data_IF_416280630458
#
_entry.id   IF_416280630458
#
_cell.length_a   1.000
_cell.length_b   1.000
_cell.length_c   1.000
_cell.angle_alpha   90.00
_cell.angle_beta   90.00
_cell.angle_gamma   90.00
#
_symmetry.space_group_name_H-M   'P 1'
#
loop_
_entity.id
_entity.type
_entity.pdbx_description
1 polymer ?
#
# COMPACT_ATOMS: atom_id res chain seq x y z
N UNK A 1 1.80 -27.65 -1.63
CA UNK A 1 2.23 -26.05 -1.60
C UNK A 1 3.08 -25.92 -2.81
N UNK A 2 2.54 -25.13 -3.55
CA UNK A 2 3.75 -24.27 -4.59
C UNK A 2 3.94 -23.30 -4.08
N UNK A 3 5.11 -22.86 -4.15
CA UNK A 3 6.20 -21.16 -4.23
C UNK A 3 6.42 -20.84 -5.34
N UNK A 4 6.05 -19.62 -5.60
CA UNK A 4 7.05 -19.24 -6.60
C UNK A 4 7.93 -18.14 -5.77
N UNK A 5 9.47 -18.33 -6.38
CA UNK A 5 10.65 -16.88 -5.34
C UNK A 5 10.49 -15.65 -6.28
N UNK A 6 10.21 -14.78 -5.68
CA UNK A 6 10.30 -13.37 -6.20
C UNK A 6 11.63 -12.75 -6.06
N UNK A 7 12.90 -13.13 -6.43
CA UNK A 7 14.20 -12.45 -5.70
C UNK A 7 13.91 -10.70 -6.36
N UNK A 8 13.77 -9.79 -6.09
CA UNK A 8 14.44 -8.38 -6.32
C UNK A 8 15.44 -7.71 -5.44
N UNK A 9 15.99 -6.91 -5.50
CA UNK A 9 17.07 -6.08 -5.05
C UNK A 9 16.44 -4.54 -4.47
N UNK A 10 16.67 -4.41 -3.59
CA UNK A 10 16.37 -3.21 -2.85
C UNK A 10 17.36 -2.28 -2.03
N UNK A 11 17.71 -1.02 -1.95
CA UNK A 11 18.59 -0.15 -1.95
C UNK A 11 18.31 -0.42 -0.14
N UNK A 12 19.15 -0.96 0.92
CA UNK A 12 19.02 -1.30 1.95
C UNK A 12 19.98 -0.71 3.09
N UNK A 13 19.61 -0.35 4.16
CA UNK A 13 20.51 0.98 4.97
C UNK A 13 21.45 -0.09 5.66
N UNK A 14 22.27 0.35 4.63
CA UNK A 14 23.80 0.25 5.36
C UNK A 14 24.81 1.15 5.94
N UNK A 15 25.02 0.84 7.53
CA UNK A 15 25.84 1.64 8.19
C UNK A 15 27.12 1.95 7.46
N UNK A 16 27.60 1.36 6.86
CA UNK A 16 29.43 1.11 6.53
C UNK A 16 29.11 1.93 4.97
N UNK A 17 29.93 2.64 4.67
CA UNK A 17 30.05 3.34 3.51
C UNK A 17 30.29 2.99 2.43
N UNK A 18 30.54 1.51 2.17
CA UNK A 18 31.11 1.09 0.87
C UNK A 18 30.22 0.64 -0.22
N UNK A 19 28.91 1.66 -0.23
CA UNK A 19 28.24 1.32 -1.31
C UNK A 19 29.44 1.34 -2.93
N UNK A 20 28.59 0.67 -3.84
CA UNK A 20 29.49 1.33 -5.26
C UNK A 20 28.59 2.09 -5.80
N UNK A 21 29.69 2.94 -6.28
CA UNK A 21 28.90 3.73 -7.23
C UNK A 21 28.21 3.52 -8.59
N UNK A 22 26.60 3.89 -9.09
CA UNK A 22 26.31 3.61 -10.01
C UNK A 22 27.39 3.20 -11.17
N UNK A 23 28.68 3.58 -11.91
CA UNK A 23 29.25 3.37 -12.80
C UNK A 23 30.07 1.74 -12.02
N UNK A 24 30.59 1.57 -10.83
CA UNK A 24 31.41 0.33 -10.54
C UNK A 24 30.31 -0.70 -10.73
N UNK A 25 29.23 -0.64 -10.21
CA UNK A 25 27.99 -1.77 -9.96
C UNK A 25 27.41 -2.47 -11.54
N UNK A 26 26.90 -0.84 -12.30
CA UNK A 26 26.34 -1.69 -13.60
C UNK A 26 27.38 -1.44 -15.00
N UNK A 27 28.88 -1.47 -14.36
CA UNK A 27 29.97 -1.10 -15.69
C UNK A 27 29.51 0.31 -16.54
N UNK A 28 29.37 0.19 -17.50
CA UNK A 28 29.62 0.93 -19.01
C UNK A 28 27.83 0.90 -19.22
N UNK A 29 26.86 0.22 -18.95
CA UNK A 29 25.65 0.13 -19.07
C UNK A 29 24.65 1.13 -17.95
N UNK A 30 25.71 1.77 -16.90
CA UNK A 30 24.43 2.73 -16.33
C UNK A 30 24.21 3.72 -16.61
N UNK A 31 24.45 4.14 -17.96
CA UNK A 31 23.79 5.01 -18.67
C UNK A 31 22.22 4.92 -18.94
N UNK A 32 22.12 3.29 -19.43
CA UNK A 32 20.88 2.84 -19.86
C UNK A 32 19.92 2.32 -18.03
N UNK A 33 20.24 2.61 -17.62
CA UNK A 33 19.19 2.51 -15.81
C UNK A 33 18.57 3.62 -15.21
N UNK A 34 17.71 2.70 -15.32
CA UNK A 34 17.03 3.84 -14.66
C UNK A 34 16.19 3.43 -13.20
N UNK A 35 16.32 4.57 -12.25
CA UNK A 35 15.87 4.28 -10.88
C UNK A 35 14.30 4.35 -10.60
N UNK A 36 13.56 3.21 -9.77
CA UNK A 36 11.89 2.94 -10.17
C UNK A 36 11.93 3.35 -8.69
N UNK A 37 10.76 4.02 -7.95
CA UNK A 37 10.64 4.00 -6.67
C UNK A 37 9.53 3.52 -6.32
N UNK A 38 9.33 3.10 -4.94
CA UNK A 38 8.05 2.13 -4.80
C UNK A 38 8.19 2.46 -2.76
N UNK A 39 6.55 2.48 -2.30
CA UNK A 39 6.47 2.31 -1.44
C UNK A 39 5.50 1.61 -0.46
N UNK A 40 5.58 0.90 0.15
CA UNK A 40 5.31 -0.29 1.10
C UNK A 40 4.52 0.28 2.27
N UNK A 41 3.60 0.37 2.88
CA UNK A 41 3.07 1.23 3.76
C UNK A 41 2.20 0.20 4.60
N UNK A 42 2.53 0.35 5.80
CA UNK A 42 1.48 -0.18 7.04
C UNK A 42 0.97 0.96 7.04
N UNK A 43 -0.81 0.88 7.16
CA UNK A 43 -1.76 2.25 7.82
C UNK A 43 -3.24 1.50 8.87
N UNK A 44 -2.84 2.98 9.42
CA UNK A 44 -3.89 2.94 10.18
C UNK A 44 -5.25 3.92 9.82
N UNK A 45 -6.02 3.90 10.20
CA UNK A 45 -7.17 4.97 10.03
C UNK A 45 -8.47 5.12 10.76
N UNK A 46 -9.17 6.13 10.90
CA UNK A 46 -10.29 6.12 11.68
C UNK A 46 -11.19 6.80 10.59
N UNK A 47 -12.37 5.82 10.33
CA UNK A 47 -13.67 6.68 9.52
C UNK A 47 -14.30 7.21 10.59
N UNK A 48 -14.76 8.24 9.77
CA UNK A 48 -16.23 8.77 10.24
C UNK A 48 -17.18 8.84 9.88
N UNK A 49 -18.17 7.70 9.75
CA UNK A 49 -19.61 8.13 8.48
C UNK A 49 -20.13 9.01 8.84
N UNK A 50 -20.88 10.01 7.55
CA UNK A 50 -21.76 10.66 7.41
C UNK A 50 -22.50 10.21 7.94
N UNK A 51 -23.44 11.59 8.49
CA UNK A 51 -25.16 11.52 8.42
C UNK A 51 -25.74 11.13 7.32
N UNK A 52 -26.51 10.06 7.44
CA UNK A 52 -27.02 8.98 6.28
C UNK A 52 -26.33 7.78 5.69
N UNK A 53 -25.05 7.70 6.36
CA UNK A 53 -24.55 6.33 6.41
C UNK A 53 -25.13 5.26 7.14
N UNK A 54 -25.83 4.19 6.31
CA UNK A 54 -26.62 3.14 6.78
C UNK A 54 -25.99 1.77 6.74
N UNK A 55 -26.13 0.56 7.31
CA UNK A 55 -26.10 -0.80 7.67
C UNK A 55 -27.06 -1.30 6.56
N UNK A 56 -26.61 -2.57 6.58
CA UNK A 56 -27.26 -3.30 5.38
C UNK A 56 -28.76 -3.74 5.95
N UNK A 57 -29.05 -3.80 7.17
CA UNK A 57 -30.24 -3.98 7.74
C UNK A 57 -31.38 -2.23 8.23
N UNK A 58 -31.00 -1.29 7.24
CA UNK A 58 -31.55 0.02 7.33
C UNK A 58 -31.40 0.88 8.72
N UNK A 59 -30.55 0.24 9.75
CA UNK A 59 -29.98 0.88 11.18
C UNK A 59 -28.96 2.25 10.57
N UNK A 60 -28.81 3.00 11.43
CA UNK A 60 -28.01 4.40 11.06
C UNK A 60 -26.67 3.69 11.22
N UNK A 61 -25.54 4.36 10.92
CA UNK A 61 -23.95 4.18 10.71
C UNK A 61 -23.44 5.09 11.55
N UNK A 62 -23.48 5.35 12.95
CA UNK A 62 -22.75 6.69 13.66
C UNK A 62 -21.99 6.28 14.04
N UNK A 63 -21.15 5.57 14.50
CA UNK A 63 -20.02 4.90 15.00
C UNK A 63 -18.99 5.25 14.55
N UNK A 64 -17.41 5.56 14.70
CA UNK A 64 -16.13 5.65 14.15
C UNK A 64 -15.79 4.07 13.79
N UNK A 65 -15.61 3.88 12.81
CA UNK A 65 -14.88 2.12 12.12
C UNK A 65 -13.08 3.01 12.12
N UNK A 66 -12.39 1.63 13.00
CA UNK A 66 -11.08 2.07 12.74
C UNK A 66 -10.32 0.91 12.18
N UNK A 67 -9.71 0.85 11.38
CA UNK A 67 -9.33 -0.15 9.98
C UNK A 67 -7.63 0.26 9.91
N UNK A 68 -7.22 -0.88 9.99
CA UNK A 68 -5.86 -1.13 9.78
C UNK A 68 -5.53 -1.75 8.18
N UNK A 69 -4.13 -1.49 8.05
CA UNK A 69 -4.18 -1.76 6.32
C UNK A 69 -2.81 -2.10 5.53
N UNK A 70 -2.45 -2.18 4.47
CA UNK A 70 -1.12 -2.17 3.79
C UNK A 70 -1.03 -1.78 2.24
N UNK A 71 -0.96 -0.68 1.80
CA UNK A 71 -0.83 0.12 1.08
C UNK A 71 0.79 -0.03 0.10
N UNK A 72 0.65 -0.67 -1.39
CA UNK A 72 1.83 -0.77 -2.34
C UNK A 72 1.71 0.64 -3.28
N UNK A 73 2.44 1.74 -3.34
CA UNK A 73 2.60 2.32 -4.38
C UNK A 73 3.90 2.53 -5.26
N UNK A 74 3.95 2.48 -6.56
CA UNK A 74 4.96 2.28 -7.01
C UNK A 74 4.93 3.70 -8.04
N UNK A 75 5.69 4.25 -8.10
CA UNK A 75 6.20 5.50 -9.35
C UNK A 75 6.20 5.44 -10.16
N UNK A 76 5.33 5.57 -11.45
CA UNK A 76 5.70 5.72 -13.01
C UNK A 76 6.73 6.60 -13.30
N UNK A 77 6.83 7.54 -12.61
CA UNK A 77 7.74 8.62 -12.59
C UNK A 77 8.29 9.56 -11.45
N UNK A 78 9.07 10.71 -11.04
CA UNK A 78 9.23 10.93 -10.18
C UNK A 78 8.22 11.77 -9.25
N UNK A 79 6.47 11.78 -10.09
CA UNK A 79 5.70 12.85 -9.16
C UNK A 79 4.43 11.72 -9.61
N UNK A 80 4.01 11.09 -10.41
CA UNK A 80 2.70 10.42 -10.68
C UNK A 80 3.22 8.79 -10.00
N UNK A 81 2.10 7.99 -9.35
CA UNK A 81 2.42 7.22 -8.74
C UNK A 81 1.22 6.12 -8.99
N UNK A 82 1.16 4.61 -9.27
CA UNK A 82 0.23 3.94 -8.75
C UNK A 82 -0.08 3.38 -7.54
N UNK A 83 -1.18 3.23 -6.93
CA UNK A 83 -1.26 2.88 -5.70
C UNK A 83 -2.26 1.65 -5.79
N UNK A 84 -2.07 0.45 -4.98
CA UNK A 84 -2.88 -0.79 -4.49
C UNK A 84 -3.16 -0.80 -2.95
N UNK A 85 -3.97 -0.66 -2.47
CA UNK A 85 -4.63 -1.32 -0.96
C UNK A 85 -5.62 -2.07 -0.74
N UNK A 86 -4.93 -2.69 0.76
CA UNK A 86 -5.90 -3.28 1.20
C UNK A 86 -6.54 -3.32 2.55
N UNK A 87 -7.47 -3.17 3.31
CA UNK A 87 -7.76 -2.66 4.87
C UNK A 87 -9.01 -3.65 5.40
N UNK A 88 -8.89 -3.45 6.54
CA UNK A 88 -9.94 -4.54 7.24
C UNK A 88 -9.92 -3.71 8.88
N UNK A 89 -11.87 -3.51 8.56
CA UNK A 89 -12.09 -3.13 10.23
C UNK A 89 -11.51 -3.69 11.92
N UNK A 90 -10.94 -3.24 12.26
CA UNK A 90 -10.37 -3.91 13.88
C UNK A 90 -11.00 -3.75 14.91
N UNK A 91 -12.24 -2.01 15.07
CA UNK A 91 -12.70 -1.64 15.61
C UNK A 91 -14.26 -1.23 14.98
N UNK A 92 -15.43 -0.65 16.14
CA UNK A 92 -16.43 0.15 15.43
C UNK A 92 -17.80 -0.90 14.99
N UNK A 93 -17.71 -1.79 15.51
CA UNK A 93 -18.74 -2.58 15.34
C UNK A 93 -19.23 -3.83 13.96
N UNK A 94 -18.24 -3.04 13.06
CA UNK A 94 -18.51 -3.97 11.78
C UNK A 94 -17.19 -4.69 11.32
N UNK A 95 -17.29 -5.80 11.98
CA UNK A 95 -16.37 -7.12 12.10
C UNK A 95 -16.42 -7.60 10.35
N UNK A 96 -15.43 -7.79 10.25
CA UNK A 96 -15.79 -8.27 8.59
C UNK A 96 -15.67 -7.31 7.19
N UNK A 97 -16.18 -6.24 7.39
CA UNK A 97 -15.63 -4.98 6.71
C UNK A 97 -14.36 -4.72 6.47
N UNK A 98 -14.15 -4.47 5.10
CA UNK A 98 -12.84 -4.81 4.00
C UNK A 98 -12.62 -3.83 2.70
N UNK A 99 -12.34 -3.32 2.31
CA UNK A 99 -11.82 -2.76 1.44
C UNK A 99 -10.50 -3.25 0.16
N UNK A 100 -10.46 -2.74 -0.88
CA UNK A 100 -9.58 -3.21 -1.78
C UNK A 100 -9.48 -2.32 -2.98
N UNK A 101 -8.46 -1.10 -2.73
CA UNK A 101 -9.12 -0.04 -3.81
C UNK A 101 -7.29 -0.38 -4.45
N UNK A 102 -7.66 0.37 -5.44
CA UNK A 102 -6.01 0.68 -6.91
C UNK A 102 -6.47 2.22 -7.27
N UNK A 103 -5.67 3.06 -7.40
CA UNK A 103 -5.81 4.30 -8.14
C UNK A 103 -4.41 4.63 -8.48
N UNK A 104 -4.11 6.55 -8.70
CA UNK A 104 -3.56 7.42 -9.09
C UNK A 104 -3.08 7.97 -8.09
N UNK A 105 -1.85 8.82 -7.97
CA UNK A 105 -1.90 10.11 -7.33
C UNK A 105 -0.75 10.84 -7.85
N UNK A 106 -0.61 11.96 -7.56
CA UNK A 106 0.98 12.68 -7.54
C UNK A 106 1.30 13.24 -5.83
N UNK A 107 2.86 12.74 -6.22
CA UNK A 107 3.54 13.63 -4.89
C UNK A 107 4.55 14.79 -5.70
N UNK A 108 3.76 16.07 -4.60
CA UNK A 108 4.41 17.13 -4.76
C UNK A 108 5.13 17.37 -3.90
N UNK A 109 6.66 17.90 -4.32
CA UNK A 109 7.66 18.03 -2.75
C UNK A 109 7.51 19.74 -2.36
N UNK A 110 7.54 20.14 -1.37
CA UNK A 110 7.29 21.04 -0.89
C UNK A 110 8.41 21.66 -0.22
N UNK A 111 9.47 21.08 0.06
CA UNK A 111 11.13 21.30 0.33
C UNK A 111 11.87 21.13 -0.59
N UNK A 112 13.16 22.04 -0.78
CA UNK A 112 13.98 21.73 -1.76
C UNK A 112 14.94 20.42 -1.68
N UNK A 113 15.20 20.14 -0.16
CA UNK A 113 15.52 18.85 0.59
C UNK A 113 14.63 17.30 0.43
N UNK A 114 13.52 17.80 -0.38
CA UNK A 114 12.69 16.97 -0.57
C UNK A 114 12.05 15.94 0.66
N UNK A 115 12.08 16.12 2.08
CA UNK A 115 11.90 15.92 3.02
C UNK A 115 9.92 15.77 3.38
N UNK A 116 9.38 17.13 2.90
CA UNK A 116 8.22 17.22 3.00
C UNK A 116 7.04 17.02 1.74
N UNK A 117 6.14 16.51 1.40
CA UNK A 117 5.52 16.67 -0.04
C UNK A 117 3.66 16.36 0.29
N UNK A 118 3.19 16.82 -0.56
CA UNK A 118 1.83 16.60 -0.36
C UNK A 118 1.36 15.39 -1.91
N UNK A 119 0.38 14.54 -1.50
CA UNK A 119 0.11 13.51 -2.01
C UNK A 119 -1.50 13.57 -2.13
N UNK A 120 -1.92 14.00 -2.96
CA UNK A 120 -3.39 14.10 -3.67
C UNK A 120 -3.48 12.65 -4.18
N UNK A 121 -4.43 11.68 -3.92
CA UNK A 121 -4.69 10.39 -4.90
C UNK A 121 -6.01 10.16 -4.71
N UNK A 122 -6.49 9.49 -5.72
CA UNK A 122 -8.17 9.11 -5.92
C UNK A 122 -8.15 7.88 -6.31
N UNK A 123 -8.99 7.17 -5.47
CA UNK A 123 -8.91 5.55 -5.66
C UNK A 123 -10.27 4.86 -6.03
N UNK A 124 -10.48 3.58 -6.83
CA UNK A 124 -11.21 3.19 -7.13
C UNK A 124 -11.71 1.44 -6.53
N UNK A 125 -12.36 0.86 -5.90
CA UNK A 125 -12.62 -0.19 -5.80
C UNK A 125 -13.50 -1.03 -5.37
N UNK A 126 -13.07 -2.28 -4.26
CA UNK A 126 -14.58 -2.97 -3.34
C UNK A 126 -14.34 -2.82 -2.00
N UNK A 127 -14.90 -2.39 -1.65
CA UNK A 127 -15.24 -2.25 -0.14
C UNK A 127 -16.92 -3.17 -0.04
N UNK A 128 -17.16 -4.01 1.36
CA UNK A 128 -18.21 -4.28 2.12
C UNK A 128 -17.95 -5.68 3.21
N UNK A 129 -18.66 -6.05 3.80
CA UNK A 129 -18.73 -6.77 4.98
C UNK A 129 -19.09 -6.31 6.06
N UNK A 130 -19.02 -6.74 7.54
CA UNK A 130 -19.46 -5.82 8.31
C UNK A 130 -20.93 -5.20 8.81
N UNK A 131 -21.58 -5.59 7.65
CA UNK A 131 -23.06 -4.83 7.59
C UNK A 131 -23.04 -3.56 7.09
N UNK A 132 -22.07 -2.99 6.90
CA UNK A 132 -22.27 -1.14 5.88
C UNK A 132 -22.74 -1.58 4.53
N UNK A 133 -23.66 -0.85 4.31
CA UNK A 133 -24.48 -0.94 3.37
C UNK A 133 -23.75 0.01 2.19
N UNK A 134 -23.00 -0.77 1.77
CA UNK A 134 -21.78 -0.10 0.49
C UNK A 134 -22.66 -0.38 -1.01
N UNK A 135 -24.16 -0.96 -1.22
CA UNK A 135 -24.37 -1.75 -2.03
C UNK A 135 -23.89 -2.66 -3.12
N UNK A 136 -23.29 -2.20 -4.14
CA UNK A 136 -23.20 -3.41 -4.57
C UNK A 136 -21.69 -4.05 -4.58
N UNK A 137 -20.84 -2.96 -3.46
CA UNK A 137 -19.74 -2.95 -3.47
C UNK A 137 -18.67 -2.14 -4.10
N UNK A 138 -19.16 -1.25 -4.80
CA UNK A 138 -18.36 -0.28 -5.51
C UNK A 138 -18.05 0.73 -4.41
N UNK A 139 -16.97 1.31 -4.28
CA UNK A 139 -16.19 2.43 -3.82
C UNK A 139 -15.21 3.29 -4.61
N UNK A 140 -15.53 4.36 -3.99
CA UNK A 140 -14.89 5.50 -4.55
C UNK A 140 -14.10 6.04 -3.58
N UNK A 141 -12.80 6.99 -3.51
CA UNK A 141 -12.45 7.64 -2.23
C UNK A 141 -11.36 8.81 -3.12
N UNK A 142 -11.45 9.54 -2.60
CA UNK A 142 -9.88 10.96 -3.11
C UNK A 142 -9.54 11.41 -1.51
N UNK A 143 -8.20 11.09 -1.67
CA UNK A 143 -7.12 11.46 -0.42
C UNK A 143 -6.16 12.41 -0.64
N UNK A 144 -5.95 12.84 0.63
CA UNK A 144 -4.63 14.16 0.64
C UNK A 144 -3.52 13.53 1.59
N UNK A 145 -2.64 13.04 1.10
CA UNK A 145 -1.71 13.09 2.34
C UNK A 145 -0.68 13.92 2.06
N UNK A 146 0.13 13.96 3.80
CA UNK A 146 0.66 14.39 4.22
C UNK A 146 2.37 14.23 4.16
N UNK A 147 3.00 13.76 3.21
CA UNK A 147 4.45 12.94 3.82
C UNK A 147 5.50 13.44 4.20
N UNK A 148 6.13 13.05 5.29
CA UNK A 148 7.50 13.60 5.75
C UNK A 148 8.42 12.69 6.10
N UNK A 149 9.11 12.50 5.00
CA UNK A 149 10.70 11.85 5.35
C UNK A 149 11.66 11.42 6.35
N UNK A 150 11.85 10.42 7.21
CA UNK A 150 12.68 10.48 8.36
C UNK A 150 13.96 10.23 7.72
N UNK A 151 13.94 9.37 6.82
CA UNK A 151 14.99 9.14 6.30
C UNK A 151 15.36 8.32 4.70
N UNK A 152 16.21 8.09 3.97
CA UNK A 152 16.10 8.09 2.51
C UNK A 152 15.01 6.57 2.63
N UNK A 153 14.82 6.08 3.43
CA UNK A 153 14.16 4.88 3.19
C UNK A 153 12.98 4.77 4.23
N UNK A 154 12.64 5.40 4.99
CA UNK A 154 11.57 5.81 5.88
C UNK A 154 10.62 6.86 5.63
N UNK A 155 9.10 6.98 5.69
CA UNK A 155 8.48 8.24 5.52
C UNK A 155 7.48 7.82 6.48
N UNK A 156 6.55 8.96 7.25
CA UNK A 156 5.77 8.99 7.60
C UNK A 156 4.78 10.05 7.10
N UNK A 157 3.13 9.21 6.30
CA UNK A 157 2.10 10.23 5.82
C UNK A 157 1.57 10.18 6.95
N UNK A 158 0.56 11.32 6.73
CA UNK A 158 -0.34 11.82 7.58
C UNK A 158 -1.82 11.44 6.39
N UNK A 159 -2.64 11.01 6.79
CA UNK A 159 -3.44 11.10 5.04
C UNK A 159 -5.01 11.07 5.97
N UNK A 160 -5.74 12.08 4.96
CA UNK A 160 -7.38 12.38 4.80
C UNK A 160 -8.10 12.45 3.90
N UNK A 161 -9.38 12.31 3.83
CA UNK A 161 -10.36 12.34 2.94
C UNK A 161 -11.59 11.91 2.80
N UNK A 162 -12.47 11.84 1.97
CA UNK A 162 -13.89 10.89 1.74
C UNK A 162 -13.77 10.02 1.10
N UNK A 163 -14.55 8.68 1.53
CA UNK A 163 -15.03 7.34 0.51
C UNK A 163 -16.71 7.67 0.74
N UNK A 164 -17.19 7.36 -0.91
CA UNK A 164 -18.15 7.07 -0.89
C UNK A 164 -18.59 6.15 -1.54
N UNK A 165 -19.73 5.14 -1.60
CA UNK A 165 -20.27 4.30 -1.84
C UNK A 165 -21.39 4.68 -2.94
N UNK A 166 -21.38 4.77 -4.24
CA UNK A 166 -22.36 5.45 -5.07
C UNK A 166 -23.80 4.43 -5.37
N UNK A 167 -23.37 3.39 -5.12
CA UNK A 167 -24.67 2.25 -4.92
C UNK A 167 -25.23 2.18 -3.54
N UNK A 168 -24.78 2.66 -3.19
CA UNK A 168 -25.41 2.12 -1.50
C UNK A 168 -25.44 3.48 -0.71
N UNK A 169 -25.45 3.50 0.64
CA UNK A 169 -25.79 3.88 1.91
C UNK A 169 -24.92 4.25 2.54
N UNK A 170 -23.47 4.32 1.82
CA UNK A 170 -22.47 4.61 2.89
C UNK A 170 -21.15 5.69 2.28
N UNK A 171 -21.27 6.92 3.08
CA UNK A 171 -20.39 8.06 3.09
C UNK A 171 -19.94 7.90 4.25
N UNK A 172 -18.19 8.57 4.40
CA UNK A 172 -17.57 8.62 5.59
C UNK A 172 -16.20 9.73 5.09
N UNK A 173 -15.68 10.34 5.61
CA UNK A 173 -14.86 11.24 5.93
C UNK A 173 -13.98 10.00 6.90
N UNK A 174 -12.46 10.41 6.94
CA UNK A 174 -11.41 9.79 7.40
C UNK A 174 -9.88 10.74 7.76
N UNK A 175 -9.65 10.13 8.85
CA UNK A 175 -8.06 10.11 8.61
C UNK A 175 -7.33 9.12 9.19
N UNK A 176 -5.96 9.05 8.61
CA UNK A 176 -4.97 8.28 9.24
C UNK A 176 -3.87 8.46 9.32
N UNK A 177 -2.42 7.50 9.52
CA UNK A 177 -1.11 7.47 10.00
C UNK A 177 -0.72 6.24 9.08
N UNK A 178 0.38 6.48 8.26
CA UNK A 178 0.71 5.36 7.81
C UNK A 178 2.48 5.30 8.09
N UNK A 179 2.95 4.83 8.04
CA UNK A 179 4.65 4.38 7.95
C UNK A 179 4.87 3.39 7.00
N UNK A 180 5.55 4.25 5.78
CA UNK A 180 6.13 4.17 4.61
C UNK A 180 7.62 3.73 4.59
N UNK A 181 7.83 2.20 3.95
CA UNK A 181 9.31 1.93 3.82
C UNK A 181 9.20 2.36 2.33
N UNK A 182 10.42 3.17 2.11
CA UNK A 182 10.76 3.66 0.78
C UNK A 182 11.85 2.51 -0.02
N UNK A 183 11.23 2.02 -1.11
CA UNK A 183 12.36 0.82 -1.99
C UNK A 183 12.37 1.32 -3.33
N UNK A 184 13.68 1.16 -3.76
CA UNK A 184 13.99 1.75 -5.02
C UNK A 184 14.68 0.11 -5.59
N UNK A 185 14.27 -0.10 -7.09
CA UNK A 185 14.57 -1.03 -7.65
C UNK A 185 15.01 -0.33 -9.42
N UNK A 186 16.14 -0.92 -9.70
CA UNK A 186 16.98 -0.44 -10.82
C UNK A 186 16.37 -1.38 -12.36
N UNK A 187 16.33 -0.51 -13.45
CA UNK A 187 16.28 -1.53 -14.37
C UNK A 187 16.56 -0.77 -15.52
N UNK A 188 16.63 -1.34 -16.62
CA UNK A 188 17.35 -1.21 -18.00
C UNK A 188 16.22 -0.51 -19.31
N UNK A 189 14.68 -0.15 -18.60
CA UNK A 189 13.82 0.38 -19.48
C UNK A 189 14.26 1.67 -19.87
N UNK A 190 14.58 2.43 -19.42
CA UNK A 190 14.63 4.23 -19.85
C UNK A 190 13.09 4.92 -19.12
N UNK A 191 12.53 4.27 -18.29
CA UNK A 191 11.16 4.75 -17.69
C UNK A 191 11.16 5.85 -16.27
N UNK A 192 12.24 5.56 -15.27
CA UNK A 192 12.34 5.90 -13.82
C UNK A 192 13.09 6.71 -14.12
N UNK A 193 13.50 7.36 -13.24
CA UNK A 193 14.71 8.57 -12.67
C UNK A 193 16.17 7.89 -13.49
N UNK A 194 16.66 8.48 -14.61
CA UNK A 194 17.86 8.61 -14.90
C UNK A 194 19.08 8.02 -13.49
N UNK A 195 19.84 7.16 -13.28
CA UNK A 195 20.91 7.56 -12.62
C UNK A 195 22.02 8.39 -12.96
N UNK A 196 23.17 9.35 -11.85
CA UNK A 196 23.84 9.76 -11.89
C UNK A 196 25.64 8.80 -11.81
N UNK A 197 26.07 9.26 -12.70
CA UNK A 197 27.50 8.34 -12.45
C UNK A 197 28.30 8.04 -11.03
N UNK A 198 28.25 8.80 -9.83
CA UNK A 198 28.53 9.21 -8.94
C UNK A 198 27.73 8.18 -8.14
N UNK A 199 26.11 8.09 -8.43
CA UNK A 199 25.14 7.60 -7.60
C UNK A 199 25.64 6.33 -6.88
N UNK A 200 25.17 6.20 -5.02
CA UNK A 200 25.44 5.11 -4.79
C UNK A 200 25.06 4.36 -4.44
N UNK A 201 24.74 3.27 -5.11
CA UNK A 201 24.08 2.01 -5.11
C UNK A 201 24.15 0.95 -4.16
N UNK A 202 22.97 1.61 -3.33
CA UNK A 202 23.05 0.31 -1.72
C UNK A 202 21.93 -0.97 -1.72
N UNK A 203 21.87 -2.41 -2.38
CA UNK A 203 20.95 -3.01 -2.84
C UNK A 203 21.00 -4.48 -1.43
N UNK A 204 19.74 -4.39 -0.76
CA UNK A 204 19.82 -5.88 -0.22
C UNK A 204 18.94 -6.45 -1.05
N UNK A 205 18.75 -7.93 -0.78
CA UNK A 205 18.03 -8.82 -1.62
C UNK A 205 17.02 -9.00 -0.93
N UNK A 206 16.04 -8.95 -1.49
CA UNK A 206 14.34 -9.59 -1.05
C UNK A 206 13.87 -10.39 -1.46
N UNK A 207 13.40 -11.63 -0.95
CA UNK A 207 12.81 -12.44 -1.89
C UNK A 207 11.32 -13.00 -1.21
N UNK A 208 10.38 -12.14 -1.56
CA UNK A 208 9.17 -12.48 -2.12
C UNK A 208 8.25 -13.99 -2.39
N UNK A 209 7.76 -14.48 -1.55
CA UNK A 209 7.47 -16.19 -1.44
C UNK A 209 5.95 -16.16 -1.21
N UNK A 210 5.24 -15.84 -2.52
CA UNK A 210 3.46 -16.14 -2.43
C UNK A 210 3.59 -17.75 -2.29
N UNK A 211 3.02 -18.22 -1.01
CA UNK A 211 2.37 -19.40 -0.72
C UNK A 211 0.70 -19.77 -1.32
N UNK A 212 0.60 -20.91 -1.78
CA UNK A 212 -0.89 -21.05 -1.71
C UNK A 212 -0.93 -22.95 -1.00
N UNK A 213 -1.65 -22.88 0.16
CA UNK A 213 -1.79 -24.16 1.11
C UNK A 213 -3.49 -24.42 0.86
N UNK A 214 -3.11 -25.42 0.52
CA UNK A 214 -4.61 -26.85 0.07
C UNK A 214 -4.81 -27.74 1.69
N UNK A 215 -5.42 -27.60 2.68
CA UNK A 215 -5.92 -28.41 3.49
C UNK A 215 -7.14 -29.22 3.24
N UNK A 216 -6.83 -30.36 3.35
CA UNK A 216 -7.98 -31.56 2.89
C UNK A 216 -8.56 -32.10 4.37
N UNK A 217 -9.90 -32.34 4.72
CA UNK A 217 -10.37 -32.31 5.57
C UNK A 217 -10.14 -31.83 7.06
N UNK A 218 -10.13 -30.59 6.49
CA UNK A 218 -9.18 -29.70 7.71
C UNK A 218 -10.67 -30.03 9.02
N UNK A 219 -10.48 -29.94 10.39
CA UNK A 219 -11.31 -30.39 11.44
C UNK A 219 -11.04 -29.40 12.17
N UNK A 220 -12.18 -28.89 12.70
CA UNK A 220 -12.03 -27.96 13.77
C UNK A 220 -12.97 -28.46 14.88
N UNK A 221 -12.86 -28.08 16.34
CA UNK A 221 -13.65 -28.46 17.33
C UNK A 221 -14.94 -28.46 17.15
N UNK A 222 -15.77 -30.10 17.16
CA UNK A 222 -17.03 -30.06 16.99
C UNK A 222 -17.21 -30.46 15.66
N UNK A 223 -16.72 -30.97 14.56
CA UNK A 223 -17.24 -30.95 13.12
C UNK A 223 -15.74 -30.94 12.17
N UNK A 224 -16.15 -31.10 11.28
CA UNK A 224 -15.32 -31.25 9.45
C UNK A 224 -15.77 -29.88 9.17
N UNK A 225 -14.42 -29.19 8.75
CA UNK A 225 -14.91 -28.16 7.95
C UNK A 225 -14.84 -27.88 6.27
N UNK A 226 -14.61 -29.38 6.11
CA UNK A 226 -13.76 -29.59 4.16
C UNK A 226 -12.79 -28.87 4.52
N UNK A 227 -12.51 -28.73 2.65
CA UNK A 227 -11.53 -28.68 2.40
C UNK A 227 -10.94 -27.15 2.49
N UNK A 228 -9.76 -26.89 3.01
CA UNK A 228 -9.55 -25.11 3.36
C UNK A 228 -8.61 -24.57 2.14
N UNK A 229 -8.82 -23.83 1.93
CA UNK A 229 -7.47 -23.42 0.76
C UNK A 229 -7.10 -21.90 1.77
N UNK A 230 -6.26 -21.64 1.71
CA UNK A 230 -4.86 -20.46 2.49
C UNK A 230 -4.16 -20.06 1.66
N UNK A 231 -4.21 -18.44 1.39
CA UNK A 231 -3.33 -17.62 0.51
C UNK A 231 -2.75 -16.52 1.55
N UNK A 232 -1.08 -17.13 1.14
CA UNK A 232 -0.25 -15.89 1.90
C UNK A 232 1.13 -15.77 1.52
N UNK A 233 2.09 -14.99 1.98
CA UNK A 233 3.19 -14.84 1.50
C UNK A 233 4.13 -14.50 2.34
N UNK A 234 5.18 -14.73 2.28
CA UNK A 234 6.33 -14.31 3.14
C UNK A 234 7.12 -13.72 2.55
N UNK A 235 8.03 -12.50 3.12
CA UNK A 235 9.31 -11.70 2.58
C UNK A 235 10.32 -12.45 3.60
N UNK A 236 11.13 -12.41 2.75
CA UNK A 236 12.81 -12.56 3.57
C UNK A 236 14.03 -11.64 2.94
#
# INVERSE_FOLDING_TARGET
>A
AFSLDFPFSSPVFNWEDDGLTAADYFGADWRNVSRHRSHLSARVRSYYPVSGSKTTNGGSLDDSLGLVGVEYSYFLDESLFATFETAGAVSGGVGGYAELLAGLGYRLPLTKDDRLAILPSVTIGGAGGGGVETGGGFVTRANFGLEYRLSPHLSIIMDGGYLTAPDGDYDTSYTGLNLAYVMETYSQDQKGTPLTESEIIQTTKWRFRPAHQWYFDAQRRGGSTGDMQLLGGKLD
#
